data_IF_490072284089
#
_entry.id   IF_490072284089
#
_cell.length_a   1.000
_cell.length_b   1.000
_cell.length_c   1.000
_cell.angle_alpha   90.00
_cell.angle_beta   90.00
_cell.angle_gamma   90.00
#
_symmetry.space_group_name_H-M   'P 1'
#
loop_
_entity.id
_entity.type
_entity.pdbx_description
1 polymer ?
#
# COMPACT_ATOMS: atom_id res chain seq x y z
N UNK A 1 22.30 -1.62 -4.44
CA UNK A 1 21.25 -1.34 -3.33
C UNK A 1 19.84 -1.87 -3.46
N UNK A 2 19.31 -2.84 -2.47
CA UNK A 2 18.31 -2.76 -2.74
C UNK A 2 17.18 -2.39 -2.15
N UNK A 3 16.02 -1.43 -2.96
CA UNK A 3 14.87 -1.25 -2.70
C UNK A 3 13.48 -1.93 -2.47
N UNK A 4 13.08 -1.40 -1.27
CA UNK A 4 12.04 -2.04 -0.81
C UNK A 4 11.02 -1.46 -1.57
N UNK A 5 10.24 -1.95 -2.19
CA UNK A 5 9.03 -1.67 -3.00
C UNK A 5 8.34 -0.22 -2.06
N UNK A 6 7.88 -0.99 -1.54
CA UNK A 6 7.11 -0.19 0.00
C UNK A 6 7.49 1.20 0.64
N UNK A 7 8.78 1.50 0.28
CA UNK A 7 9.81 2.48 0.56
C UNK A 7 9.38 3.62 -0.56
N UNK A 8 9.26 3.16 -1.95
CA UNK A 8 8.47 4.21 -2.82
C UNK A 8 7.44 4.61 -3.16
N UNK A 9 6.92 3.56 -2.65
CA UNK A 9 5.31 4.49 -2.14
C UNK A 9 5.29 5.79 -1.52
N UNK A 10 6.23 5.15 0.62
CA UNK A 10 6.05 5.78 1.03
C UNK A 10 6.54 7.40 0.79
N UNK A 11 7.65 7.42 -0.33
CA UNK A 11 8.47 8.18 -0.64
C UNK A 11 7.59 9.48 -1.71
N UNK A 12 6.79 8.45 -2.36
CA UNK A 12 5.58 9.60 -3.19
C UNK A 12 4.96 9.83 -2.66
N UNK A 13 4.41 9.27 -1.59
CA UNK A 13 3.22 9.84 -0.72
C UNK A 13 3.34 11.41 0.27
N UNK A 14 4.94 11.14 0.66
CA UNK A 14 5.52 12.99 1.20
C UNK A 14 5.61 13.50 0.06
N UNK A 15 6.35 13.55 -1.08
CA UNK A 15 6.57 14.11 -2.25
C UNK A 15 5.06 14.85 -2.89
N UNK A 16 4.09 13.91 -3.13
CA UNK A 16 3.41 14.14 -3.66
C UNK A 16 1.64 13.79 -3.26
N UNK A 17 1.61 14.40 -1.88
CA UNK A 17 0.62 13.46 -0.60
C UNK A 17 -1.01 13.24 -1.77
N UNK A 18 -1.17 14.11 -2.70
CA UNK A 18 -3.17 14.92 -3.23
C UNK A 18 -2.77 14.09 -4.63
N UNK A 19 -1.64 13.48 -5.24
CA UNK A 19 -1.43 13.07 -6.28
C UNK A 19 -1.98 11.70 -6.54
N UNK A 20 -3.33 11.45 -7.45
CA UNK A 20 -3.85 10.18 -7.79
C UNK A 20 -2.83 9.27 -7.50
N UNK A 21 -2.91 7.98 -7.23
CA UNK A 21 -2.27 6.95 -7.61
C UNK A 21 -2.98 6.03 -7.72
N UNK A 22 -4.41 5.59 -7.62
CA UNK A 22 -4.95 4.34 -8.50
C UNK A 22 -6.80 5.25 -8.99
N UNK A 23 -6.70 4.86 -9.89
CA UNK A 23 -8.14 5.15 -10.27
C UNK A 23 -9.00 4.10 -10.65
N UNK A 24 -9.98 3.82 -10.35
CA UNK A 24 -10.78 2.53 -10.88
C UNK A 24 -12.37 3.10 -10.78
N UNK A 25 -13.33 2.45 -11.51
CA UNK A 25 -14.66 2.47 -11.71
C UNK A 25 -15.20 4.08 -10.84
N UNK A 26 -14.42 5.36 -11.37
CA UNK A 26 -14.96 6.36 -11.42
C UNK A 26 -14.43 6.99 -9.62
N UNK A 27 -13.70 5.91 -9.14
CA UNK A 27 -12.98 6.42 -7.58
C UNK A 27 -11.55 6.70 -7.70
N UNK A 28 -11.06 7.87 -7.45
CA UNK A 28 -9.44 7.91 -6.80
C UNK A 28 -9.12 7.95 -5.72
N UNK A 29 -7.88 6.86 -5.40
CA UNK A 29 -7.24 7.05 -4.68
C UNK A 29 -5.68 7.86 -4.59
N UNK A 30 -5.57 9.12 -3.85
CA UNK A 30 -4.68 9.82 -3.35
C UNK A 30 -3.30 8.55 -3.04
N UNK A 31 -1.75 9.17 -3.23
CA UNK A 31 -0.84 8.44 -2.77
C UNK A 31 -0.53 8.43 -1.45
N UNK A 32 -1.05 9.52 -0.60
CA UNK A 32 -1.56 9.61 1.17
C UNK A 32 -2.76 8.25 1.57
N UNK A 33 -3.41 8.37 0.64
CA UNK A 33 -4.71 7.72 1.02
C UNK A 33 -4.16 5.94 0.90
N UNK A 34 -3.16 6.03 0.00
CA UNK A 34 -2.79 4.36 -0.73
C UNK A 34 -1.87 4.00 0.53
N UNK A 35 -0.74 4.40 1.16
CA UNK A 35 -0.12 5.22 1.92
C UNK A 35 -0.47 4.23 3.09
N UNK A 36 -1.66 5.22 3.40
CA UNK A 36 -2.33 4.69 4.78
C UNK A 36 -3.13 3.63 4.96
N UNK A 37 -3.71 3.21 3.98
CA UNK A 37 -4.19 2.03 3.78
C UNK A 37 -3.76 0.65 3.43
N UNK A 38 -3.02 1.18 2.82
CA UNK A 38 -1.79 -0.15 3.10
C UNK A 38 -0.75 -0.37 4.41
N UNK A 39 -0.82 0.89 5.24
CA UNK A 39 -0.18 0.80 6.44
C UNK A 39 -0.93 -0.08 7.16
N UNK A 40 -2.23 0.00 7.06
CA UNK A 40 -2.93 -0.59 8.19
C UNK A 40 -3.15 -1.88 7.85
N UNK A 41 -3.36 -2.42 6.65
CA UNK A 41 -2.97 -3.74 6.16
C UNK A 41 -1.85 -4.23 6.90
N UNK A 42 -0.42 -3.66 6.68
CA UNK A 42 0.52 -3.69 7.27
C UNK A 42 0.56 -4.08 8.86
N UNK A 43 -0.10 -3.32 9.21
CA UNK A 43 -0.29 -3.33 11.10
C UNK A 43 -1.21 -4.38 11.44
N UNK A 44 -2.38 -4.93 10.40
CA UNK A 44 -2.79 -6.00 10.69
C UNK A 44 -2.14 -7.00 10.46
N UNK A 45 -1.48 -7.24 9.65
CA UNK A 45 -0.41 -8.69 9.21
C UNK A 45 0.83 -8.54 10.17
N UNK A 46 1.24 -7.84 10.65
CA UNK A 46 2.25 -7.55 11.92
C UNK A 46 1.41 -8.30 13.37
N UNK A 47 0.43 -7.96 13.44
CA UNK A 47 -0.76 -8.60 14.82
C UNK A 47 -1.10 -9.42 14.50
N UNK A 48 -1.14 -10.15 13.17
CA UNK A 48 -1.02 -12.38 13.32
C UNK A 48 0.32 -12.78 13.03
N UNK A 49 1.12 -11.53 13.12
CA UNK A 49 2.34 -12.54 13.39
C UNK A 49 3.12 -12.69 12.25
N UNK A 50 3.16 -12.44 11.02
CA UNK A 50 3.66 -12.01 9.55
C UNK A 50 5.07 -11.39 9.72
N UNK A 51 5.98 -12.35 9.34
CA UNK A 51 7.22 -11.76 9.25
C UNK A 51 8.04 -11.74 7.63
N UNK A 52 9.41 -11.24 8.07
CA UNK A 52 10.23 -11.25 6.64
C UNK A 52 10.43 -13.15 6.59
N UNK A 53 10.11 -13.14 5.69
CA UNK A 53 10.17 -14.99 4.73
C UNK A 53 8.82 -15.27 4.66
N UNK A 54 7.83 -15.00 5.51
CA UNK A 54 6.17 -15.47 5.05
C UNK A 54 5.59 -15.32 3.81
N UNK A 55 4.68 -16.32 3.52
CA UNK A 55 3.82 -15.90 2.39
C UNK A 55 2.28 -15.78 2.83
N UNK A 56 2.04 -14.76 2.46
CA UNK A 56 0.37 -14.08 2.60
C UNK A 56 0.08 -14.12 1.17
N UNK A 57 -1.55 -15.13 1.01
CA UNK A 57 -2.23 -15.33 -0.65
C UNK A 57 -3.51 -13.94 -0.17
N UNK A 58 -3.08 -13.59 -1.30
CA UNK A 58 -4.34 -12.45 -1.77
C UNK A 58 -5.35 -13.08 -2.77
N UNK A 59 -6.45 -13.03 -2.67
CA UNK A 59 -7.75 -13.21 -3.37
C UNK A 59 -9.24 -11.91 -3.14
N UNK A 60 -8.54 -11.45 -4.09
CA UNK A 60 -9.73 -10.62 -4.59
C UNK A 60 -10.00 -10.08 -5.69
N UNK A 61 -10.85 -9.47 -6.21
CA UNK A 61 -11.55 -8.72 -7.23
C UNK A 61 -9.98 -7.46 -7.61
N UNK A 62 -10.26 -6.91 -8.71
CA UNK A 62 -9.57 -5.72 -9.12
C UNK A 62 -10.99 -5.03 -8.46
N UNK A 63 -10.38 -3.70 -7.31
CA UNK A 63 -10.84 -2.68 -7.06
C UNK A 63 -9.67 -1.67 -6.82
N UNK A 64 -10.86 -0.67 -6.37
CA UNK A 64 -9.90 0.73 -6.21
C UNK A 64 -9.46 0.24 -4.47
#
# INVERSE_FOLDING_TARGET
MAYLLQRLLTEAAARQPQRPAVASYGRLLSYQELDRLSNKVARALLRLGVAPGDRVGILASKSA
#
